data_IF_813629724523
#
_entry.id   IF_813629724523
#
_cell.length_a   1.000
_cell.length_b   1.000
_cell.length_c   1.000
_cell.angle_alpha   90.00
_cell.angle_beta   90.00
_cell.angle_gamma   90.00
#
_symmetry.space_group_name_H-M   'P 1'
#
loop_
_entity.id
_entity.type
_entity.pdbx_description
1 polymer ?
#
# COMPACT_ATOMS: atom_id res chain seq x y z
N UNK A 1 -0.85 6.82 -15.71
CA UNK A 1 0.63 5.51 -16.01
C UNK A 1 -0.29 4.65 -15.45
N UNK A 2 -0.25 3.70 -16.07
CA UNK A 2 -0.70 2.19 -15.54
C UNK A 2 1.67 1.44 -15.05
N UNK A 3 0.34 0.93 -13.72
CA UNK A 3 1.24 0.23 -12.64
C UNK A 3 1.79 -1.32 -13.57
N UNK A 4 2.97 -1.26 -13.80
CA UNK A 4 3.51 -2.51 -13.84
C UNK A 4 3.67 -3.23 -12.58
N UNK A 5 3.09 -4.24 -12.21
CA UNK A 5 3.80 -5.21 -11.50
C UNK A 5 5.27 -5.94 -11.53
N UNK A 6 6.44 -5.82 -11.30
CA UNK A 6 7.37 -6.61 -11.40
C UNK A 6 7.51 -7.94 -10.85
N UNK A 7 8.13 -8.56 -12.82
CA UNK A 7 7.94 -9.81 -12.73
C UNK A 7 8.92 -10.90 -11.72
N UNK A 8 8.06 -12.38 -11.77
CA UNK A 8 8.71 -12.70 -10.76
C UNK A 8 8.62 -12.45 -8.70
N UNK A 9 7.91 -11.49 -8.77
CA UNK A 9 7.40 -10.97 -7.32
C UNK A 9 6.28 -12.06 -6.65
N UNK A 10 6.28 -11.37 -5.55
CA UNK A 10 5.10 -11.88 -4.95
C UNK A 10 3.45 -11.79 -5.54
N UNK A 11 2.50 -12.98 -6.12
CA UNK A 11 1.37 -12.75 -6.72
C UNK A 11 0.45 -12.04 -6.40
N UNK A 12 0.62 -11.21 -4.65
CA UNK A 12 -0.23 -10.21 -4.00
C UNK A 12 -0.41 -9.07 -4.55
N UNK A 13 0.63 -8.66 -5.22
CA UNK A 13 0.52 -7.51 -5.97
C UNK A 13 0.03 -7.79 -7.30
N UNK A 14 -1.11 -7.65 -8.05
CA UNK A 14 -1.61 -8.03 -9.41
C UNK A 14 -1.94 -6.85 -10.06
N UNK A 15 -2.72 -6.02 -9.26
CA UNK A 15 -3.33 -4.58 -9.63
C UNK A 15 -2.41 -3.99 -10.99
N UNK A 16 -3.17 -3.47 -11.71
CA UNK A 16 -2.24 -2.62 -12.93
C UNK A 16 -2.68 -0.93 -12.58
N UNK A 17 -2.98 -0.67 -11.32
CA UNK A 17 -3.74 0.53 -10.59
C UNK A 17 -2.59 0.53 -9.58
N UNK A 18 -2.78 1.84 -9.49
CA UNK A 18 -2.43 2.24 -7.99
C UNK A 18 -3.10 1.93 -6.73
N UNK A 19 -3.90 2.37 -7.10
CA UNK A 19 -5.40 2.06 -5.87
C UNK A 19 -5.54 0.98 -5.98
N UNK A 20 -5.23 -0.08 -6.72
CA UNK A 20 -5.65 -1.42 -7.10
C UNK A 20 -4.68 -2.18 -6.02
N UNK A 21 -3.26 -1.61 -6.30
CA UNK A 21 -2.65 -1.86 -6.14
C UNK A 21 -2.14 -1.75 -4.06
N UNK A 22 -2.67 -0.46 -3.70
CA UNK A 22 -3.31 -0.01 -2.94
C UNK A 22 -3.74 -0.75 -1.61
N UNK A 23 -4.80 -0.68 -2.33
CA UNK A 23 -5.93 -1.90 -1.90
C UNK A 23 -5.60 -3.44 -1.30
N UNK A 24 -4.82 -3.86 -2.15
CA UNK A 24 -4.08 -5.23 -2.18
C UNK A 24 -3.51 -5.44 -0.98
N UNK A 25 -2.46 -4.41 -0.94
CA UNK A 25 -1.49 -3.73 0.11
C UNK A 25 -1.62 -3.94 1.38
N UNK A 26 -3.14 -3.16 1.38
CA UNK A 26 -3.75 -3.36 2.79
C UNK A 26 -4.29 -4.60 3.32
N UNK A 27 -5.15 -4.65 2.27
CA UNK A 27 -5.76 -6.50 2.32
C UNK A 27 -4.76 -7.72 2.94
N UNK A 28 -3.37 -7.77 1.94
CA UNK A 28 -2.78 -8.63 2.58
C UNK A 28 -1.52 -8.47 3.30
N UNK A 29 -1.27 -7.03 4.23
CA UNK A 29 -0.81 -6.78 5.42
C UNK A 29 -1.92 -7.26 6.51
N UNK A 30 -3.31 -6.93 6.74
CA UNK A 30 -4.51 -7.17 7.50
C UNK A 30 -4.15 -8.92 7.53
N UNK A 31 -4.00 -9.47 6.79
CA UNK A 31 -4.31 -11.14 6.59
C UNK A 31 -3.09 -11.34 7.40
N UNK A 32 -2.05 -10.88 7.10
CA UNK A 32 -0.31 -11.38 7.37
C UNK A 32 -0.82 -10.82 9.30
N UNK A 33 -1.08 -9.96 9.46
CA UNK A 33 -1.34 -9.03 10.71
C UNK A 33 -1.78 -10.23 11.78
N UNK A 34 -3.15 -10.61 11.18
CA UNK A 34 -3.99 -11.57 11.83
C UNK A 34 -3.37 -13.02 11.89
N UNK A 35 -2.44 -13.19 11.47
CA UNK A 35 -1.71 -14.80 11.28
C UNK A 35 -0.69 -14.75 12.91
N UNK A 36 -0.62 -15.82 13.43
CA UNK A 36 -0.13 -16.01 14.51
C UNK A 36 1.22 -16.23 14.23
N UNK A 37 1.40 -17.00 13.12
CA UNK A 37 2.54 -18.14 13.00
C UNK A 37 3.23 -16.46 11.47
N UNK A 38 2.79 -15.69 10.81
CA UNK A 38 3.59 -14.38 10.83
C UNK A 38 3.59 -12.93 11.65
N UNK A 39 2.83 -12.84 12.55
CA UNK A 39 2.71 -11.52 13.86
C UNK A 39 2.45 -12.52 14.86
N UNK A 40 3.73 -13.57 15.51
CA UNK A 40 3.82 -13.68 16.73
C UNK A 40 3.85 -12.30 17.64
N UNK A 41 4.15 -11.13 17.70
CA UNK A 41 3.72 -9.84 18.41
C UNK A 41 2.82 -9.42 18.67
N UNK A 42 1.71 -9.79 17.75
CA UNK A 42 0.37 -9.78 17.33
C UNK A 42 0.40 -8.07 17.57
N UNK A 43 1.27 -7.56 16.93
CA UNK A 43 1.53 -5.84 16.55
C UNK A 43 0.72 -5.79 15.16
N UNK A 44 -0.50 -4.84 15.25
CA UNK A 44 -1.37 -4.48 13.99
C UNK A 44 -1.12 -2.96 13.63
N UNK A 45 -0.42 -3.02 12.49
CA UNK A 45 -0.24 -1.50 12.17
C UNK A 45 -1.14 -1.14 10.77
N UNK A 46 -1.93 -1.54 9.97
CA UNK A 46 -2.42 -1.72 9.06
C UNK A 46 -4.26 -1.87 9.48
N UNK A 47 -4.82 -1.42 9.57
CA UNK A 47 -6.53 -1.12 9.53
C UNK A 47 -7.21 -0.27 7.73
N UNK A 48 -8.05 -1.55 7.11
CA UNK A 48 -8.93 -1.28 6.34
C UNK A 48 -10.20 -1.48 6.87
N UNK A 49 -11.53 -1.23 6.47
CA UNK A 49 -12.42 -1.25 6.74
C UNK A 49 -13.36 -0.56 5.62
N UNK A 50 -14.19 -1.74 5.09
CA UNK A 50 -14.95 -1.12 3.90
C UNK A 50 -16.37 -1.06 4.62
N UNK A 51 -16.81 0.32 4.30
CA UNK A 51 -18.54 0.47 4.71
C UNK A 51 -19.29 0.27 2.83
N UNK A 52 -19.97 -1.32 3.41
CA UNK A 52 -21.08 -1.95 2.11
C UNK A 52 -21.49 -1.13 1.88
N UNK A 53 -21.96 -0.44 1.96
CA UNK A 53 -23.45 0.35 1.70
C UNK A 53 -23.04 1.73 0.87
N UNK A 54 -22.29 2.08 1.02
CA UNK A 54 -20.94 2.98 0.38
C UNK A 54 -19.94 2.84 -0.75
N UNK A 55 -19.39 1.46 -0.45
CA UNK A 55 -18.51 1.13 -1.31
C UNK A 55 -17.43 1.64 -1.12
N UNK A 56 -16.97 2.16 0.66
CA UNK A 56 -15.85 2.98 0.66
C UNK A 56 -14.85 2.39 1.31
N UNK A 57 -13.54 2.41 1.56
CA UNK A 57 -12.35 1.43 1.99
C UNK A 57 -12.46 3.04 3.10
N UNK A 58 -12.31 2.88 3.99
CA UNK A 58 -11.19 3.51 5.19
C UNK A 58 -10.15 2.78 6.38
N UNK A 59 -9.34 3.61 7.05
CA UNK A 59 -8.33 2.65 7.66
C UNK A 59 -7.54 3.69 7.84
N UNK A 60 -5.88 3.29 8.42
CA UNK A 60 -4.99 3.44 8.47
C UNK A 60 -3.85 2.44 8.36
N UNK A 61 -2.71 2.94 8.01
CA UNK A 61 -0.92 2.19 8.28
C UNK A 61 -0.42 2.98 8.95
N UNK A 62 1.00 2.18 9.08
CA UNK A 62 2.25 2.60 9.25
C UNK A 62 3.48 1.62 9.53
N UNK A 63 4.12 2.14 9.38
CA UNK A 63 5.33 0.95 9.11
C UNK A 63 6.87 2.42 9.76
N UNK A 64 7.89 1.64 9.72
CA UNK A 64 9.17 2.04 10.72
C UNK A 64 9.96 2.09 9.34
N UNK A 65 10.21 3.54 9.53
CA UNK A 65 11.56 3.91 7.96
C UNK A 65 12.58 4.81 8.75
N UNK A 66 13.47 4.65 8.26
CA UNK A 66 15.21 5.77 8.28
C UNK A 66 15.41 6.82 7.58
N UNK A 67 15.34 7.78 7.51
CA UNK A 67 16.19 8.58 6.25
C UNK A 67 17.04 8.81 6.91
N UNK A 68 18.05 8.21 5.93
CA UNK A 68 19.61 8.36 5.45
C UNK A 68 20.39 9.65 4.32
N UNK A 69 21.38 10.14 4.50
CA UNK A 69 21.92 11.29 3.69
C UNK A 69 23.09 10.09 3.02
N UNK A 70 23.05 9.67 1.68
CA UNK A 70 24.00 8.62 1.15
C UNK A 70 24.33 9.09 -0.34
N UNK A 71 25.30 9.56 -0.44
CA UNK A 71 25.95 10.20 -2.02
C UNK A 71 25.33 11.20 -2.24
N UNK A 72 25.06 12.35 -1.45
CA UNK A 72 24.42 12.88 -1.51
C UNK A 72 22.65 13.24 -1.91
N UNK A 73 22.17 12.25 -2.26
CA UNK A 73 20.76 11.61 -1.99
C UNK A 73 19.89 11.47 -0.47
N UNK A 74 19.29 12.02 -0.45
CA UNK A 74 18.35 11.61 0.09
C UNK A 74 17.84 9.54 0.00
N UNK A 75 17.94 8.92 1.10
CA UNK A 75 17.91 7.61 1.23
C UNK A 75 16.57 7.39 2.09
N UNK A 76 15.33 6.67 1.98
CA UNK A 76 14.11 6.12 2.91
C UNK A 76 14.59 4.23 3.16
N UNK A 77 14.70 4.44 4.21
CA UNK A 77 15.12 2.76 4.24
C UNK A 77 14.01 2.22 5.18
N UNK A 78 13.07 1.68 4.57
CA UNK A 78 11.67 1.09 5.82
C UNK A 78 12.44 -0.36 6.28
N UNK A 79 11.69 -0.74 7.41
CA UNK A 79 11.90 -2.17 8.31
C UNK A 79 10.54 -2.24 8.23
N UNK A 80 10.78 -4.01 7.68
CA UNK A 80 9.47 -4.99 7.75
C UNK A 80 9.22 -5.15 9.09
N UNK A 81 8.42 -5.31 9.76
CA UNK A 81 7.92 -5.54 11.03
C UNK A 81 7.43 -7.26 11.23
N UNK A 82 6.85 -7.35 9.79
CA UNK A 82 6.54 -8.69 9.67
C UNK A 82 7.49 -9.53 8.89
N UNK A 83 7.83 -10.96 9.58
CA UNK A 83 8.52 -12.08 8.43
C UNK A 83 7.35 -12.48 7.74
N UNK A 84 7.14 -12.23 6.60
CA UNK A 84 6.33 -13.23 5.45
C UNK A 84 7.08 -14.46 4.76
N UNK A 85 6.85 -15.63 4.99
CA UNK A 85 8.23 -16.07 4.08
C UNK A 85 7.18 -16.35 2.72
N UNK A 86 6.55 -15.95 2.28
CA UNK A 86 5.77 -16.30 0.64
C UNK A 86 6.24 -15.05 0.18
N UNK A 87 6.61 -13.91 0.64
CA UNK A 87 7.43 -12.38 0.06
C UNK A 87 8.13 -12.86 -1.09
N UNK A 88 8.11 -12.45 -2.31
CA UNK A 88 8.82 -12.70 -3.01
C UNK A 88 9.10 -11.29 -3.84
N UNK A 89 10.63 -10.89 -3.39
CA UNK A 89 11.30 -9.64 -4.50
C UNK A 89 11.07 -9.52 -5.70
N UNK A 90 10.12 -8.46 -5.85
CA UNK A 90 10.11 -8.20 -7.60
C UNK A 90 11.66 -8.15 -7.95
N UNK A 91 11.83 -9.02 -9.27
CA UNK A 91 13.08 -8.94 -10.01
C UNK A 91 14.03 -7.70 -10.29
N UNK A 92 13.06 -6.37 -9.90
CA UNK A 92 13.09 -4.98 -10.09
C UNK A 92 13.25 -4.76 -11.30
N UNK A 93 12.11 -5.76 -12.30
CA UNK A 93 11.62 -4.97 -13.93
C UNK A 93 10.33 -4.20 -13.25
N UNK A 94 9.80 -3.28 -14.39
CA UNK A 94 8.58 -2.90 -13.70
C UNK A 94 8.36 -1.62 -12.91
N UNK A 95 7.21 -1.04 -12.37
CA UNK A 95 7.39 0.34 -11.66
C UNK A 95 7.79 0.13 -10.12
N UNK A 96 7.16 -0.85 -9.60
CA UNK A 96 7.64 -1.20 -7.91
C UNK A 96 8.85 -1.91 -8.08
N UNK A 97 10.18 -1.54 -7.10
CA UNK A 97 11.45 -2.19 -7.42
C UNK A 97 12.05 -2.27 -5.88
N UNK A 98 10.94 -1.82 -4.71
CA UNK A 98 11.23 -2.55 -3.67
C UNK A 98 11.36 -4.09 -3.29
N UNK A 99 12.70 -4.55 -2.57
CA UNK A 99 13.10 -5.68 -2.28
C UNK A 99 12.29 -6.45 -1.40
N UNK A 100 11.29 -5.36 -0.43
CA UNK A 100 10.72 -6.06 0.76
C UNK A 100 9.06 -5.66 0.46
N UNK A 101 8.12 -6.01 1.55
CA UNK A 101 6.83 -5.61 1.56
C UNK A 101 6.81 -4.07 1.94
N UNK A 102 7.48 -4.05 2.74
CA UNK A 102 7.39 -2.46 3.34
C UNK A 102 7.77 -1.48 2.30
N UNK A 103 9.14 -1.75 1.40
CA UNK A 103 9.81 -1.08 0.05
C UNK A 103 8.61 -0.80 -0.93
N UNK A 104 8.30 -1.89 -1.37
CA UNK A 104 7.28 -1.76 -2.27
C UNK A 104 5.85 -1.09 -1.94
N UNK A 105 5.66 -1.02 -0.45
CA UNK A 105 4.51 -0.01 -0.38
C UNK A 105 4.95 0.88 0.03
N UNK A 106 6.34 1.21 0.69
CA UNK A 106 6.28 3.09 0.43
C UNK A 106 6.29 3.86 -1.07
N UNK A 107 6.82 2.34 -2.27
CA UNK A 107 6.41 2.87 -3.72
C UNK A 107 5.25 3.71 -3.85
N UNK A 108 4.57 2.35 -3.59
CA UNK A 108 2.56 2.76 -3.80
C UNK A 108 2.26 3.99 -3.28
N UNK A 109 2.36 4.22 -1.80
CA UNK A 109 2.29 5.43 -1.19
C UNK A 109 2.53 6.69 -1.88
N UNK A 110 4.07 6.44 -2.22
CA UNK A 110 4.41 7.55 -3.32
C UNK A 110 3.64 8.03 -4.29
N UNK A 111 3.69 6.62 -4.93
CA UNK A 111 3.17 6.93 -6.47
C UNK A 111 1.51 7.28 -6.43
N UNK A 112 0.88 7.19 -5.51
CA UNK A 112 -0.27 7.60 -4.94
C UNK A 112 -0.49 9.03 -4.57
N UNK A 113 0.44 9.50 -3.68
CA UNK A 113 0.33 10.58 -3.61
C UNK A 113 1.07 11.56 -4.51
N UNK A 114 1.95 10.87 -5.60
CA UNK A 114 2.28 11.86 -6.56
C UNK A 114 0.80 11.68 -7.77
N UNK A 115 0.20 11.18 -7.76
CA UNK A 115 -1.05 11.12 -8.70
C UNK A 115 -2.02 11.81 -8.31
N UNK A 116 -2.51 11.91 -6.72
CA UNK A 116 -3.27 12.66 -6.43
C UNK A 116 -2.53 14.39 -5.91
N UNK A 117 -1.18 14.29 -6.32
CA UNK A 117 -1.35 15.48 -6.11
C UNK A 117 -1.04 16.43 -7.73
N UNK A 118 -0.95 15.36 -8.64
CA UNK A 118 -1.07 16.01 -10.35
C UNK A 118 -2.68 16.59 -10.73
N UNK A 119 -2.77 18.12 -10.88
CA UNK A 119 -3.87 18.80 -10.81
C UNK A 119 -4.76 18.18 -12.50
N UNK A 120 -4.15 17.26 -13.46
CA UNK A 120 -4.38 16.83 -14.51
C UNK A 120 -5.05 15.39 -13.64
N UNK A 121 -4.33 14.68 -13.24
CA UNK A 121 -5.35 13.06 -12.83
C UNK A 121 -6.32 13.83 -11.21
N UNK A 122 -6.31 14.67 -10.61
CA UNK A 122 -6.73 15.14 -9.44
C UNK A 122 -7.54 16.00 -9.58
N UNK A 123 -8.36 16.70 -10.06
CA UNK A 123 -8.77 18.51 -10.71
C UNK A 123 -9.52 18.76 -9.35
N UNK A 124 -9.84 17.79 -8.85
CA UNK A 124 -11.07 17.87 -7.41
C UNK A 124 -10.44 18.11 -6.51
N UNK A 125 -8.79 17.79 -5.95
CA UNK A 125 -7.79 18.09 -5.13
C UNK A 125 -8.30 16.99 -3.84
N UNK A 126 -8.86 16.18 -4.12
CA UNK A 126 -9.55 14.80 -3.14
C UNK A 126 -8.40 13.87 -2.84
N UNK A 127 -8.13 14.09 -1.20
CA UNK A 127 -6.90 13.34 -0.38
C UNK A 127 -7.64 12.00 -0.12
N UNK A 128 -7.16 11.06 -1.13
CA UNK A 128 -7.85 9.53 -0.94
C UNK A 128 -6.85 9.18 0.48
N UNK A 129 -5.74 9.65 0.31
CA UNK A 129 -5.13 9.36 1.44
C UNK A 129 -3.73 10.37 1.92
N UNK A 130 -3.71 10.12 3.42
CA UNK A 130 -2.78 11.46 3.72
C UNK A 130 -1.87 10.45 4.30
N UNK A 131 -0.14 10.69 4.58
CA UNK A 131 0.73 10.11 5.16
C UNK A 131 1.23 11.59 5.50
N UNK A 132 2.30 10.99 7.10
CA UNK A 132 3.29 11.83 7.62
C UNK A 132 4.72 11.31 7.70
N UNK A 133 5.44 11.60 7.64
CA UNK A 133 6.50 10.67 8.39
C UNK A 133 7.44 11.83 9.66
N UNK A 134 7.55 10.85 10.97
CA UNK A 134 7.52 11.52 12.39
C UNK A 134 9.41 11.43 12.13
N UNK A 135 10.01 11.71 11.87
CA UNK A 135 11.74 11.95 11.85
C UNK A 135 12.57 11.58 13.44
N UNK A 136 11.26 12.02 14.10
CA UNK A 136 11.70 11.56 15.82
C UNK A 136 11.64 9.99 15.92
N UNK A 137 10.60 9.34 15.47
CA UNK A 137 10.38 7.77 15.53
C UNK A 137 10.97 7.04 14.26
N UNK A 138 10.96 7.50 13.58
CA UNK A 138 11.69 7.40 11.70
C UNK A 138 10.13 6.62 11.86
N UNK A 139 9.08 6.82 11.90
CA UNK A 139 7.84 6.04 11.78
C UNK A 139 6.89 6.88 10.47
N UNK A 140 6.62 5.79 9.02
CA UNK A 140 5.62 6.90 9.04
C UNK A 140 4.14 6.12 8.70
N UNK A 141 3.46 6.93 8.79
CA UNK A 141 1.57 6.52 9.35
C UNK A 141 0.81 7.49 8.22
N UNK A 142 -0.59 6.95 8.18
CA UNK A 142 -1.26 7.68 7.07
C UNK A 142 -2.41 7.25 7.44
N UNK A 143 -3.64 7.91 6.58
CA UNK A 143 -4.99 7.72 6.91
C UNK A 143 -5.74 7.71 5.58
N UNK A 144 -6.72 6.08 5.51
CA UNK A 144 -7.20 6.25 4.12
C UNK A 144 -8.43 7.18 4.30
N UNK A 145 -8.85 7.76 3.44
CA UNK A 145 -9.54 8.41 3.50
C UNK A 145 -11.13 8.37 2.49
N UNK A 146 -11.72 7.30 2.61
CA UNK A 146 -12.91 7.01 1.79
C UNK A 146 -12.15 6.60 0.41
N UNK A 147 -11.89 5.45 0.04
CA UNK A 147 -11.18 5.05 -0.84
C UNK A 147 -12.19 4.18 -1.56
N UNK A 148 -12.48 4.64 -3.12
CA UNK A 148 -13.50 4.21 -3.64
C UNK A 148 -13.39 2.88 -4.08
N UNK A 149 -14.34 1.79 -3.80
CA UNK A 149 -14.22 0.31 -4.14
C UNK A 149 -15.38 0.27 -5.26
N UNK A 150 -15.06 -0.53 -6.56
CA UNK A 150 -16.45 -1.42 -7.65
C UNK A 150 -16.34 -3.17 -6.99
N UNK A 151 -17.52 -3.06 -6.42
CA UNK A 151 -18.35 -4.25 -6.10
C UNK A 151 -18.28 -5.59 -6.78
N UNK A 152 -17.86 -6.46 -6.98
CA UNK A 152 -18.03 -7.36 -7.82
C UNK A 152 -18.41 -8.94 -7.68
N UNK A 153 -19.51 -8.89 -8.41
CA UNK A 153 -19.95 -10.69 -8.29
C UNK A 153 -19.12 -11.69 -8.28
N UNK A 154 -19.16 -12.76 -7.93
CA UNK A 154 -18.06 -13.75 -7.82
C UNK A 154 -19.22 -14.74 -7.80
N UNK A 155 -18.73 -15.93 -7.92
CA UNK A 155 -19.17 -17.27 -7.99
C UNK A 155 -19.25 -17.54 -6.54
N UNK A 156 -18.54 -16.71 -5.18
CA UNK A 156 -18.34 -17.33 -4.21
C UNK A 156 -18.77 -16.17 -2.97
N UNK A 157 -19.55 -15.26 -3.99
CA UNK A 157 -20.40 -14.46 -3.41
C UNK A 157 -20.37 -12.44 -4.05
N UNK A 158 -19.99 -11.62 -2.52
CA UNK A 158 -19.35 -10.05 -3.14
C UNK A 158 -17.82 -10.55 -3.38
N UNK A 159 -16.73 -9.56 -4.14
CA UNK A 159 -15.48 -9.02 -4.39
C UNK A 159 -15.55 -7.52 -4.13
N UNK A 160 -14.68 -6.72 -4.08
CA UNK A 160 -14.54 -5.70 -3.94
C UNK A 160 -13.01 -5.11 -5.11
N UNK A 161 -13.18 -4.16 -5.23
CA UNK A 161 -11.43 -4.16 -6.24
C UNK A 161 -11.45 -2.30 -6.01
N UNK A 162 -10.32 -1.65 -5.84
CA UNK A 162 -10.06 -0.43 -5.91
C UNK A 162 -10.76 0.33 -7.09
N UNK A 163 -12.04 1.78 -7.36
CA UNK A 163 -11.66 2.14 -8.10
C UNK A 163 -10.86 2.90 -8.70
N UNK A 164 -10.27 2.70 -10.21
CA UNK A 164 -8.94 3.91 -10.76
C UNK A 164 -9.84 5.06 -11.02
N UNK A 165 -9.17 6.33 -9.88
CA UNK A 165 -9.96 7.81 -9.29
C UNK A 165 -8.59 8.80 -9.89
N UNK A 166 -6.98 8.26 -10.46
CA UNK A 166 -6.18 8.47 -10.38
C UNK A 166 -5.43 8.34 -11.65
#
# INVERSE_FOLDING_TARGET
MQLIPATGGDPTVTASTVEGAFYQMIGFLQDAESRIDINGSKVNRTIGKIDEDTSLLRGSFSFDAKIRIEDEDLKIETSDYLTIPSWSSGDGSGTLKGQSWSQQFLEIITLFIEKQNDAVANPDDILWIDCSHNLVTGRISGDINNLPLERLRTTEGWAYKAREIL
#
